data_IF_469746443189
#
_entry.id   IF_469746443189
#
_cell.length_a   1.000
_cell.length_b   1.000
_cell.length_c   1.000
_cell.angle_alpha   90.00
_cell.angle_beta   90.00
_cell.angle_gamma   90.00
#
_symmetry.space_group_name_H-M   'P 1'
#
loop_
_entity.id
_entity.type
_entity.pdbx_description
1 polymer ?
#
# COMPACT_ATOMS: atom_id res chain seq x y z
N UNK A 1 46.57 -20.64 13.58
CA UNK A 1 45.96 -21.65 13.71
C UNK A 1 44.30 -22.07 14.48
N UNK A 2 43.15 -23.13 13.45
CA UNK A 2 42.18 -22.83 14.01
C UNK A 2 41.81 -23.45 15.40
N UNK A 3 40.71 -23.25 15.61
CA UNK A 3 39.59 -24.73 15.81
C UNK A 3 38.90 -23.49 15.08
N UNK A 4 37.80 -24.48 14.07
CA UNK A 4 36.65 -24.60 13.76
C UNK A 4 35.36 -24.67 14.55
N UNK A 5 34.23 -25.00 14.78
CA UNK A 5 33.40 -24.98 15.72
C UNK A 5 32.14 -24.76 14.41
N UNK A 6 31.32 -26.02 13.79
CA UNK A 6 30.36 -26.74 13.01
C UNK A 6 29.28 -27.24 13.93
N UNK A 7 28.12 -26.97 13.82
CA UNK A 7 26.79 -27.62 13.81
C UNK A 7 25.89 -26.87 13.93
N UNK A 8 24.63 -26.89 13.99
CA UNK A 8 23.67 -27.89 12.58
C UNK A 8 22.68 -27.03 12.27
N UNK A 9 21.71 -28.23 11.31
CA UNK A 9 19.91 -27.50 11.09
C UNK A 9 18.88 -27.70 12.09
N UNK A 10 17.81 -27.58 11.47
CA UNK A 10 16.63 -28.22 11.77
C UNK A 10 15.76 -28.01 13.21
N UNK A 11 14.26 -27.63 12.65
CA UNK A 11 13.13 -28.78 12.77
C UNK A 11 11.96 -28.06 12.79
N UNK A 12 10.98 -28.28 11.96
CA UNK A 12 9.73 -27.79 11.04
C UNK A 12 9.28 -28.20 11.84
N UNK A 13 7.66 -27.46 12.28
CA UNK A 13 6.37 -27.98 12.59
C UNK A 13 5.30 -27.63 12.25
N UNK A 14 4.54 -28.44 10.83
CA UNK A 14 3.09 -27.90 10.81
C UNK A 14 2.51 -28.27 11.40
N UNK A 15 1.45 -27.44 11.86
CA UNK A 15 -0.20 -27.89 12.76
C UNK A 15 -1.06 -27.50 11.94
N UNK A 16 -1.96 -28.58 11.45
CA UNK A 16 -2.94 -28.59 10.94
C UNK A 16 -4.51 -29.16 11.82
N UNK A 17 -5.88 -28.92 11.55
CA UNK A 17 -6.99 -28.34 11.78
C UNK A 17 -7.35 -29.82 12.97
N UNK A 18 -8.54 -29.01 13.76
CA UNK A 18 -9.46 -29.78 14.16
C UNK A 18 -10.70 -28.92 13.91
N UNK A 19 -11.73 -29.48 13.16
CA UNK A 19 -13.12 -29.25 12.91
C UNK A 19 -13.92 -29.70 14.05
N UNK A 20 -14.99 -28.86 15.06
CA UNK A 20 -15.69 -29.81 15.93
C UNK A 20 -17.24 -28.95 15.36
N UNK A 21 -18.09 -29.71 14.83
CA UNK A 21 -19.47 -29.91 14.62
C UNK A 21 -19.78 -30.86 15.87
N UNK A 22 -21.23 -30.03 16.39
CA UNK A 22 -21.47 -30.56 17.80
C UNK A 22 -23.32 -30.19 17.39
N UNK A 23 -23.96 -31.23 16.80
CA UNK A 23 -25.21 -31.42 17.08
C UNK A 23 -26.01 -31.40 18.11
N UNK A 24 -26.98 -31.66 19.11
CA UNK A 24 -28.35 -32.41 18.80
C UNK A 24 -29.32 -31.96 19.60
N UNK A 25 -30.61 -31.71 19.54
CA UNK A 25 -31.86 -32.00 19.76
C UNK A 25 -33.23 -31.33 19.08
N UNK A 26 -34.06 -32.62 18.65
CA UNK A 26 -35.74 -32.98 19.00
C UNK A 26 -36.46 -31.50 19.42
N UNK A 27 -37.83 -31.93 18.70
CA UNK A 27 -38.37 -33.18 18.85
C UNK A 27 -39.75 -32.69 18.20
N UNK A 28 -40.25 -34.00 17.22
CA UNK A 28 -41.68 -34.14 17.09
C UNK A 28 -42.72 -33.03 16.32
N UNK A 29 -43.47 -33.87 15.38
CA UNK A 29 -44.61 -33.77 14.93
C UNK A 29 -45.88 -32.70 15.25
N UNK A 30 -46.57 -32.28 14.50
CA UNK A 30 -48.14 -32.57 13.86
C UNK A 30 -48.88 -31.60 12.50
N UNK A 31 -49.38 -31.98 11.65
CA UNK A 31 -50.79 -31.80 11.10
C UNK A 31 -50.11 -30.56 9.72
N UNK A 32 -50.58 -31.51 8.75
CA UNK A 32 -51.23 -31.09 7.24
C UNK A 32 -52.63 -31.07 7.44
N UNK A 33 -53.34 -29.72 6.42
CA UNK A 33 -53.33 -29.48 4.89
C UNK A 33 -53.70 -28.11 4.58
N UNK A 34 -53.57 -28.45 3.68
CA UNK A 34 -54.41 -27.58 2.38
C UNK A 34 -53.91 -26.13 1.60
N UNK A 35 -53.73 -26.46 0.36
CA UNK A 35 -53.76 -25.43 -0.93
C UNK A 35 -53.92 -23.62 -0.26
N UNK A 36 -52.97 -22.81 -1.23
CA UNK A 36 -53.91 -22.08 -2.26
C UNK A 36 -53.00 -21.22 -3.15
N UNK A 37 -52.88 -21.46 -4.24
CA UNK A 37 -52.25 -20.64 -5.46
C UNK A 37 -52.15 -19.13 -4.88
N UNK A 38 -51.12 -18.17 -5.09
CA UNK A 38 -51.73 -16.96 -6.23
C UNK A 38 -50.06 -16.52 -6.40
N UNK A 39 -49.86 -15.63 -7.22
CA UNK A 39 -48.92 -15.20 -8.29
C UNK A 39 -48.85 -13.11 -7.89
N UNK A 40 -47.98 -13.08 -7.88
CA UNK A 40 -47.82 -10.99 -8.11
C UNK A 40 -47.62 -10.73 -6.84
N UNK A 41 -46.97 -10.07 -6.48
CA UNK A 41 -46.11 -8.79 -7.27
C UNK A 41 -44.18 -8.45 -7.36
N UNK A 42 -43.38 -8.38 -8.23
CA UNK A 42 -41.94 -7.79 -7.88
C UNK A 42 -41.95 -6.34 -7.70
N UNK A 43 -41.49 -6.32 -6.38
CA UNK A 43 -40.65 -4.57 -6.40
C UNK A 43 -39.36 -4.75 -7.29
N UNK A 44 -39.79 -3.46 -8.06
CA UNK A 44 -38.47 -3.42 -8.66
C UNK A 44 -37.15 -2.53 -8.21
N UNK A 45 -35.84 -3.43 -8.27
CA UNK A 45 -34.94 -2.80 -7.73
C UNK A 45 -34.70 -1.57 -8.92
N UNK A 46 -33.92 -0.17 -7.90
CA UNK A 46 -33.77 0.62 -8.45
C UNK A 46 -32.52 0.82 -9.02
N UNK A 47 -32.07 1.57 -10.32
CA UNK A 47 -30.89 1.23 -10.60
C UNK A 47 -29.50 1.66 -10.19
N UNK A 48 -28.92 0.66 -9.73
CA UNK A 48 -27.42 0.79 -9.12
C UNK A 48 -26.66 1.78 -9.79
N UNK A 49 -25.71 2.83 -9.14
CA UNK A 49 -25.11 3.71 -9.72
C UNK A 49 -23.84 2.58 -10.50
N UNK A 50 -24.12 3.29 -12.23
CA UNK A 50 -23.64 2.46 -12.96
C UNK A 50 -21.77 2.81 -12.52
N UNK A 51 -20.91 1.89 -11.84
CA UNK A 51 -19.76 1.69 -11.20
C UNK A 51 -18.92 2.24 -12.74
N UNK A 52 -18.65 3.14 -12.51
CA UNK A 52 -17.71 3.63 -13.61
C UNK A 52 -16.68 2.82 -13.99
N UNK A 53 -16.01 2.40 -15.09
CA UNK A 53 -15.26 1.07 -15.43
C UNK A 53 -14.03 1.40 -14.27
N UNK A 54 -13.72 0.08 -13.22
CA UNK A 54 -12.71 0.23 -12.19
C UNK A 54 -11.19 0.34 -13.47
N UNK A 55 -10.38 1.25 -13.40
CA UNK A 55 -9.53 1.26 -14.12
C UNK A 55 -8.83 0.41 -13.74
N UNK A 56 -7.95 0.16 -14.45
CA UNK A 56 -6.81 -1.19 -13.77
C UNK A 56 -5.61 -0.48 -13.72
N UNK A 57 -4.77 -0.92 -12.31
CA UNK A 57 -3.56 -0.11 -12.29
C UNK A 57 -2.43 -0.28 -13.39
N UNK A 58 -1.64 0.38 -13.76
CA UNK A 58 -0.74 -0.07 -14.31
C UNK A 58 0.64 -0.51 -13.88
N UNK A 59 0.43 -1.78 -13.95
CA UNK A 59 1.97 -2.27 -13.59
C UNK A 59 3.05 -2.02 -13.90
N UNK A 60 4.31 -1.78 -13.65
CA UNK A 60 5.43 -1.35 -13.91
C UNK A 60 6.65 -1.90 -13.95
N UNK A 61 6.13 -3.43 -13.56
CA UNK A 61 7.17 -4.58 -13.58
C UNK A 61 7.91 -4.62 -12.37
N UNK A 62 9.57 -5.34 -13.01
CA UNK A 62 10.89 -5.28 -11.43
C UNK A 62 11.67 -4.85 -13.01
N UNK A 63 12.86 -4.05 -11.93
CA UNK A 63 13.81 -3.93 -12.63
C UNK A 63 14.49 -4.76 -13.73
N UNK A 64 15.17 -4.39 -15.24
CA UNK A 64 15.72 -3.19 -15.29
C UNK A 64 13.91 -2.26 -16.03
N UNK A 65 13.18 -3.40 -16.02
CA UNK A 65 11.63 -2.48 -17.42
C UNK A 65 11.12 -1.19 -16.43
N UNK A 66 11.12 -1.17 -15.39
CA UNK A 66 10.54 -0.42 -13.94
C UNK A 66 11.20 0.57 -14.25
N UNK A 67 12.23 1.17 -14.47
CA UNK A 67 12.87 3.07 -14.77
C UNK A 67 12.56 2.85 -15.77
N UNK A 68 12.31 2.86 -16.93
CA UNK A 68 11.61 2.90 -17.92
C UNK A 68 10.08 3.51 -18.01
N UNK A 69 9.51 2.61 -17.09
CA UNK A 69 7.71 2.44 -16.88
C UNK A 69 7.40 3.55 -16.26
N UNK A 70 8.50 3.74 -14.96
CA UNK A 70 8.46 4.58 -13.96
C UNK A 70 8.66 6.44 -14.16
N UNK A 71 9.70 6.67 -15.45
CA UNK A 71 9.74 7.72 -16.03
C UNK A 71 8.28 8.14 -16.91
N UNK A 72 8.00 7.61 -17.37
CA UNK A 72 7.10 7.67 -18.26
C UNK A 72 5.56 7.60 -17.87
N UNK A 73 5.25 7.05 -16.61
CA UNK A 73 4.19 7.32 -15.90
C UNK A 73 4.24 8.74 -14.79
N UNK A 74 5.76 8.81 -14.11
CA UNK A 74 5.97 9.89 -13.37
C UNK A 74 5.48 11.36 -14.51
N UNK A 75 5.95 11.45 -15.89
CA UNK A 75 5.50 12.22 -16.32
C UNK A 75 4.15 12.76 -16.90
N UNK A 76 3.51 11.78 -16.63
CA UNK A 76 1.73 11.62 -17.18
C UNK A 76 1.24 11.58 -16.36
N UNK A 77 1.62 11.76 -15.04
CA UNK A 77 0.90 11.95 -13.94
C UNK A 77 0.89 13.47 -13.65
N UNK A 78 2.28 13.87 -13.90
CA UNK A 78 2.43 15.50 -13.72
C UNK A 78 1.83 16.34 -14.82
N UNK A 79 1.27 15.72 -15.95
CA UNK A 79 0.57 16.09 -17.32
C UNK A 79 -0.82 16.47 -16.89
N UNK A 80 -1.54 15.48 -15.70
CA UNK A 80 -2.85 15.17 -14.96
C UNK A 80 -2.85 16.32 -13.76
N UNK A 81 -1.47 17.10 -13.62
CA UNK A 81 -1.72 18.29 -12.38
C UNK A 81 -1.36 17.51 -11.43
N UNK A 82 -0.50 16.50 -11.41
CA UNK A 82 0.07 16.29 -9.95
C UNK A 82 1.35 16.52 -9.44
N UNK A 83 1.74 16.79 -8.39
CA UNK A 83 2.90 17.12 -8.03
C UNK A 83 3.71 15.30 -7.56
N UNK A 84 3.82 14.43 -8.35
CA UNK A 84 4.07 13.03 -8.21
C UNK A 84 5.66 13.23 -7.60
N UNK A 85 5.60 12.45 -6.60
CA UNK A 85 7.19 12.19 -5.85
C UNK A 85 8.01 10.83 -6.00
N UNK A 86 9.40 11.26 -6.82
CA UNK A 86 9.83 10.01 -6.64
C UNK A 86 11.64 9.87 -6.32
N UNK A 87 11.79 9.00 -5.94
CA UNK A 87 13.15 9.18 -5.40
C UNK A 87 13.99 9.37 -6.53
N UNK A 88 15.00 10.22 -6.46
CA UNK A 88 15.95 10.80 -7.90
C UNK A 88 17.61 9.69 -7.79
N UNK A 89 17.75 9.21 -6.46
CA UNK A 89 18.46 8.13 -6.40
C UNK A 89 18.08 7.30 -5.14
N UNK A 90 18.01 5.42 -5.63
CA UNK A 90 18.37 4.93 -4.24
C UNK A 90 19.18 4.64 -3.11
N UNK A 91 19.10 4.40 -1.97
CA UNK A 91 20.03 4.69 -0.87
C UNK A 91 20.86 3.31 -1.02
N UNK A 92 22.06 3.54 -0.72
CA UNK A 92 22.79 2.28 -0.83
C UNK A 92 22.10 1.07 -0.42
N UNK A 93 22.26 -0.57 -1.13
CA UNK A 93 21.97 -1.37 -1.03
C UNK A 93 20.40 -1.57 -1.42
N UNK A 94 19.78 -0.69 -1.79
CA UNK A 94 18.00 -0.93 -1.94
C UNK A 94 18.12 -0.63 -3.45
N UNK A 95 16.57 -1.76 -3.81
CA UNK A 95 16.45 -1.75 -4.88
C UNK A 95 14.99 -1.44 -5.15
N UNK A 96 14.53 -0.89 -6.44
CA UNK A 96 13.19 -1.20 -6.70
C UNK A 96 12.33 -2.77 -6.95
N UNK A 97 11.42 -2.80 -6.56
CA UNK A 97 10.99 -4.47 -7.07
C UNK A 97 9.59 -4.27 -7.55
N UNK A 98 8.91 -2.93 -7.64
CA UNK A 98 7.32 -2.95 -8.27
C UNK A 98 6.75 -1.75 -8.25
N UNK A 99 5.55 -1.72 -8.92
CA UNK A 99 4.53 -0.49 -8.42
C UNK A 99 3.75 -0.30 -9.41
N UNK A 100 2.88 0.69 -9.35
CA UNK A 100 1.57 1.06 -10.02
C UNK A 100 1.49 2.11 -10.39
N UNK A 101 -0.08 2.72 -10.96
CA UNK A 101 -0.80 4.02 -11.19
C UNK A 101 -1.62 4.13 -11.63
N UNK A 102 -2.78 4.67 -11.20
CA UNK A 102 -4.42 4.96 -11.85
C UNK A 102 -4.71 6.07 -11.27
N UNK A 103 -5.12 6.48 -12.55
CA UNK A 103 -5.42 8.19 -12.73
C UNK A 103 -6.93 8.25 -11.78
N UNK A 104 -7.44 7.80 -11.73
CA UNK A 104 -9.03 7.94 -10.90
C UNK A 104 -9.55 6.81 -10.00
N UNK A 105 -9.74 6.68 -9.23
CA UNK A 105 -8.91 7.39 -8.33
C UNK A 105 -7.22 7.63 -8.10
N UNK A 106 -6.70 8.78 -7.94
CA UNK A 106 -5.73 8.63 -8.39
C UNK A 106 -4.59 7.90 -7.26
N UNK A 107 -3.71 7.29 -7.76
CA UNK A 107 -3.05 6.19 -6.98
C UNK A 107 -1.57 6.26 -7.23
N UNK A 108 -0.09 6.20 -6.79
CA UNK A 108 0.78 6.47 -7.09
C UNK A 108 1.26 5.36 -6.04
N UNK A 109 2.15 4.31 -6.51
CA UNK A 109 2.28 3.04 -5.41
C UNK A 109 4.22 2.86 -6.20
N UNK A 110 5.35 2.45 -5.31
CA UNK A 110 6.43 1.93 -5.57
C UNK A 110 6.64 0.97 -4.17
N UNK A 111 7.20 -0.32 -4.63
CA UNK A 111 7.99 -0.73 -4.16
C UNK A 111 9.01 -1.46 -3.73
N UNK A 112 10.00 -0.85 -2.77
CA UNK A 112 11.55 -0.96 -2.66
C UNK A 112 12.06 -2.36 -1.27
N UNK A 113 12.96 -3.20 -1.84
CA UNK A 113 13.65 -3.52 -0.73
C UNK A 113 14.97 -2.95 -0.29
N UNK A 114 15.03 -2.74 1.44
CA UNK A 114 15.75 -2.41 1.84
C UNK A 114 16.84 -3.00 2.61
N UNK A 115 18.05 -3.03 3.30
CA UNK A 115 18.66 -4.25 3.60
C UNK A 115 17.94 -4.89 4.97
N UNK A 116 17.37 -3.54 5.43
CA UNK A 116 16.51 -3.38 7.07
C UNK A 116 14.74 -4.53 7.01
N UNK A 117 14.47 -4.18 5.16
CA UNK A 117 12.86 -4.99 5.12
C UNK A 117 12.32 -4.17 4.01
N UNK A 118 11.23 -4.71 3.51
CA UNK A 118 10.74 -3.95 2.58
C UNK A 118 9.76 -2.44 2.93
N UNK A 119 10.02 -1.47 1.69
CA UNK A 119 9.99 0.05 2.42
C UNK A 119 8.55 0.70 1.24
N UNK A 120 7.76 1.03 1.21
CA UNK A 120 6.40 1.52 0.36
C UNK A 120 6.19 2.94 0.41
N UNK A 121 6.18 3.46 -0.93
CA UNK A 121 5.62 5.08 -0.71
C UNK A 121 4.28 4.42 -1.76
N UNK A 122 3.50 4.82 -1.19
CA UNK A 122 1.79 5.37 -1.49
C UNK A 122 1.62 6.85 -1.65
N UNK A 123 1.29 7.23 -2.71
CA UNK A 123 0.56 9.06 -2.86
C UNK A 123 -0.76 8.10 -3.07
N UNK A 124 -1.36 9.35 -2.35
CA UNK A 124 -2.89 9.09 -2.44
C UNK A 124 -3.41 10.37 -2.58
N UNK A 125 -4.76 10.62 -2.70
CA UNK A 125 -5.55 11.94 -2.81
C UNK A 125 -6.20 12.11 -1.76
N UNK A 126 -5.95 13.32 -1.23
CA UNK A 126 -6.50 14.01 -0.07
C UNK A 126 -5.02 14.57 0.47
N UNK A 127 -5.31 14.34 1.96
CA UNK A 127 -4.76 14.91 3.37
C UNK A 127 -4.09 13.53 4.06
N UNK A 128 -2.78 13.85 5.00
CA UNK A 128 -2.49 12.32 5.46
C UNK A 128 -3.58 11.92 6.86
N UNK A 129 -4.09 12.73 6.88
CA UNK A 129 -5.57 12.84 7.84
C UNK A 129 -6.44 11.39 6.90
N UNK A 130 -6.70 11.81 5.56
CA UNK A 130 -8.03 10.96 4.79
C UNK A 130 -7.19 9.77 4.54
N UNK A 131 -6.07 9.50 4.31
CA UNK A 131 -5.23 8.60 3.80
C UNK A 131 -5.29 7.37 5.22
N UNK A 132 -4.53 8.11 6.22
CA UNK A 132 -4.50 6.96 7.31
C UNK A 132 -5.78 6.99 8.39
N UNK A 133 -6.78 7.44 7.81
CA UNK A 133 -8.17 7.69 8.83
C UNK A 133 -8.41 5.98 9.51
N UNK A 134 -8.36 4.82 8.48
CA UNK A 134 -8.86 3.84 8.56
C UNK A 134 -7.69 3.15 9.05
N UNK A 135 -6.75 3.45 9.61
CA UNK A 135 -5.22 2.57 9.84
C UNK A 135 -5.05 2.97 11.30
N UNK A 136 -4.56 2.01 11.79
CA UNK A 136 -4.87 1.84 13.38
C UNK A 136 -3.27 2.34 14.04
N UNK A 137 -3.22 3.59 13.68
CA UNK A 137 -1.84 4.29 13.77
C UNK A 137 -2.26 5.45 15.04
N UNK A 138 -0.08 5.61 15.75
CA UNK A 138 0.03 6.06 16.42
C UNK A 138 1.04 7.74 16.10
N UNK A 139 0.31 8.50 16.63
CA UNK A 139 1.22 9.19 15.98
C UNK A 139 2.63 9.78 16.83
N UNK A 140 3.82 9.95 16.04
CA UNK A 140 5.02 9.94 16.87
C UNK A 140 5.66 11.62 16.43
N UNK A 141 6.54 11.57 16.77
CA UNK A 141 7.59 12.65 16.95
C UNK A 141 7.55 13.29 15.23
N UNK A 142 7.26 14.09 14.51
CA UNK A 142 7.26 15.16 13.33
C UNK A 142 9.16 15.02 12.75
N UNK A 143 9.10 14.38 11.51
CA UNK A 143 10.67 14.52 10.70
C UNK A 143 10.63 16.23 10.14
N UNK A 144 11.72 17.12 10.64
CA UNK A 144 12.04 18.10 9.75
C UNK A 144 12.90 17.81 8.58
N UNK A 145 12.82 17.82 7.46
CA UNK A 145 13.27 17.35 5.97
C UNK A 145 13.41 18.67 5.42
N UNK A 146 13.26 19.76 6.09
CA UNK A 146 13.65 21.12 5.46
C UNK A 146 14.68 21.48 4.70
N UNK A 147 15.53 20.83 4.82
CA UNK A 147 17.21 20.93 4.07
C UNK A 147 17.14 19.92 2.99
N UNK A 148 16.40 19.00 2.80
CA UNK A 148 16.53 17.95 1.71
C UNK A 148 14.81 18.81 0.61
N UNK A 149 14.54 19.62 0.71
CA UNK A 149 13.37 20.45 0.47
C UNK A 149 11.88 19.92 0.81
N UNK A 150 11.98 18.86 1.36
CA UNK A 150 10.33 18.62 1.42
C UNK A 150 9.77 19.01 2.75
N UNK A 151 10.57 19.60 3.34
CA UNK A 151 9.86 20.29 4.91
C UNK A 151 9.55 19.39 5.93
N UNK A 152 8.15 19.36 6.60
CA UNK A 152 8.14 18.91 8.02
C UNK A 152 7.45 17.43 7.14
N UNK A 153 7.61 16.19 7.59
CA UNK A 153 6.52 14.96 7.78
C UNK A 153 6.12 14.72 9.16
N UNK A 154 4.85 14.57 8.46
CA UNK A 154 4.30 13.60 10.15
C UNK A 154 4.76 12.06 10.40
N UNK A 155 5.02 11.84 11.47
CA UNK A 155 5.66 10.28 11.59
C UNK A 155 4.52 9.69 12.35
N UNK A 156 4.46 7.95 12.20
CA UNK A 156 3.25 7.56 12.78
C UNK A 156 4.21 6.38 13.07
N UNK A 157 3.69 5.34 14.12
CA UNK A 157 3.79 3.74 14.55
C UNK A 157 2.96 3.06 13.74
N UNK A 158 2.99 1.98 13.22
CA UNK A 158 1.97 0.96 12.97
C UNK A 158 1.48 -0.77 13.00
N UNK A 159 1.75 -0.88 14.26
CA UNK A 159 1.58 -2.47 13.79
C UNK A 159 3.68 -3.48 14.00
N UNK A 160 4.18 -1.91 14.65
CA UNK A 160 5.76 -2.35 14.63
C UNK A 160 6.64 -1.96 13.43
N UNK A 161 5.82 -1.51 12.66
CA UNK A 161 6.33 -0.72 11.65
C UNK A 161 5.75 1.17 11.50
N UNK A 162 7.24 2.02 10.33
CA UNK A 162 7.21 2.89 10.71
C UNK A 162 6.57 3.82 9.81
N UNK A 163 5.79 4.45 9.88
CA UNK A 163 5.06 5.08 8.58
C UNK A 163 5.09 7.02 8.71
N UNK A 164 5.51 7.11 7.57
CA UNK A 164 5.47 8.90 7.75
C UNK A 164 4.80 9.27 6.69
N UNK A 165 3.97 10.33 6.81
CA UNK A 165 3.13 10.60 5.96
C UNK A 165 3.55 12.76 5.42
N UNK A 166 3.58 12.95 4.07
CA UNK A 166 3.59 14.66 3.84
C UNK A 166 2.54 14.54 2.53
N UNK A 167 1.91 15.94 2.94
CA UNK A 167 0.73 16.65 2.80
C UNK A 167 1.58 17.65 1.56
N UNK A 168 0.73 17.31 -0.13
CA UNK A 168 1.13 18.11 -1.16
C UNK A 168 -0.84 18.60 -1.39
N UNK A 169 -0.18 19.30 -2.12
CA UNK A 169 -1.11 20.00 -2.87
C UNK A 169 -2.30 19.20 -3.28
N UNK A 170 -3.27 18.71 -2.77
CA UNK A 170 -4.56 17.69 -3.24
C UNK A 170 -3.93 16.35 -3.42
N UNK A 171 -2.54 16.31 -2.72
CA UNK A 171 -2.50 14.76 -2.63
C UNK A 171 -1.54 14.56 -1.35
N UNK A 172 -1.20 13.18 -0.27
CA UNK A 172 -0.23 13.10 0.31
C UNK A 172 0.46 11.70 -0.18
N UNK A 173 1.58 11.86 0.04
CA UNK A 173 2.86 10.85 0.23
C UNK A 173 2.91 10.31 1.44
N UNK A 174 2.53 9.00 1.51
CA UNK A 174 3.06 7.63 2.96
C UNK A 174 3.83 6.57 2.16
N UNK A 175 5.28 7.16 3.10
CA UNK A 175 6.09 5.90 2.99
C UNK A 175 5.45 4.89 4.39
N UNK A 176 5.93 3.52 4.22
CA UNK A 176 5.51 2.81 5.57
C UNK A 176 7.47 1.49 5.35
N UNK A 177 7.83 1.51 6.33
CA UNK A 177 9.02 0.82 6.31
C UNK A 177 8.85 -0.20 7.80
N UNK A 178 9.86 -1.03 8.51
CA UNK A 178 10.41 -1.65 8.85
C UNK A 178 10.75 -0.82 10.03
N UNK A 179 11.76 0.18 10.38
CA UNK A 179 12.14 1.52 10.85
C UNK A 179 12.00 3.05 10.63
N UNK A 180 12.17 3.36 11.43
CA UNK A 180 12.48 5.11 10.76
C UNK A 180 13.65 5.13 9.93
N UNK A 181 14.81 4.44 10.12
CA UNK A 181 15.71 5.11 9.45
C UNK A 181 15.39 4.82 8.30
N UNK A 182 14.93 3.95 7.93
CA UNK A 182 14.39 3.26 6.65
C UNK A 182 14.05 4.55 5.75
N UNK A 183 12.61 4.32 6.20
CA UNK A 183 11.64 5.22 5.79
C UNK A 183 12.06 6.79 5.71
N UNK A 184 12.95 7.14 6.38
CA UNK A 184 13.37 8.57 6.65
C UNK A 184 14.68 8.79 5.04
N UNK A 185 15.38 7.32 5.05
CA UNK A 185 16.38 7.20 4.06
C UNK A 185 15.62 7.21 2.47
N UNK A 186 14.30 6.61 2.38
CA UNK A 186 13.49 7.22 1.51
C UNK A 186 12.97 8.74 1.30
N UNK A 187 12.82 9.09 2.20
CA UNK A 187 12.01 10.02 2.29
C UNK A 187 12.78 11.59 1.80
N UNK A 188 14.15 11.54 2.10
CA UNK A 188 15.35 11.86 2.07
C UNK A 188 16.25 11.98 0.44
N UNK A 189 15.60 11.05 0.03
CA UNK A 189 15.81 11.16 -1.91
C UNK A 189 14.51 11.29 -2.76
N UNK A 190 13.60 11.92 -1.95
CA UNK A 190 12.27 11.96 -3.05
C UNK A 190 12.16 13.56 -3.52
N UNK A 191 12.28 13.67 -4.61
CA UNK A 191 11.93 14.69 -5.60
C UNK A 191 10.65 15.05 -6.06
N UNK A 192 10.31 16.15 -6.72
CA UNK A 192 9.28 16.25 -7.55
C UNK A 192 9.73 15.40 -8.90
N UNK A 193 8.81 14.82 -9.76
CA UNK A 193 9.10 13.98 -10.68
C UNK A 193 9.72 14.95 -11.69
N UNK A 194 9.25 15.98 -12.24
CA UNK A 194 9.66 17.38 -12.95
C UNK A 194 11.54 17.49 -12.50
N UNK A 195 11.40 17.55 -11.31
CA UNK A 195 13.25 18.24 -10.82
C UNK A 195 13.88 16.92 -11.06
N UNK A 196 13.43 15.45 -10.87
CA UNK A 196 14.17 14.29 -10.66
C UNK A 196 15.02 13.94 -11.89
N UNK A 197 13.97 14.46 -13.18
CA UNK A 197 14.05 14.33 -14.57
C UNK A 197 15.73 15.34 -15.20
N UNK A 198 15.65 16.00 -14.37
CA UNK A 198 17.09 16.48 -14.79
C UNK A 198 18.10 16.32 -14.22
N UNK A 199 18.83 15.58 -13.45
CA UNK A 199 19.89 15.28 -13.21
C UNK A 199 20.87 14.09 -13.01
N UNK A 200 20.14 13.77 -14.16
CA UNK A 200 20.80 12.67 -15.25
C UNK A 200 21.68 12.80 -16.19
N UNK A 201 22.41 14.08 -16.26
CA UNK A 201 23.12 14.67 -17.68
C UNK A 201 24.67 13.94 -17.47
#
# INVERSE_FOLDING_TARGET
>A
MRPTRTTGPALAASLVLLVGACGDQQDDTAEDPAADTSSEASPSPTPSPSAAPAVEPIDFGTEPDLRAGYKAAALRAVDDDLITMVPSVLPDGWAAVGGGYTPDPQWWRMEFTAPSGDVVLDQLPGTAADALADADVTAADDVDLTDWGTGAWSAYDHQGATVMAYDLKGSTVVLQGPDAESVRALAESLLPAEDAGEQEG
#
